data_IF_269229969003
#
_entry.id   IF_269229969003
#
_cell.length_a   1.000
_cell.length_b   1.000
_cell.length_c   1.000
_cell.angle_alpha   90.00
_cell.angle_beta   90.00
_cell.angle_gamma   90.00
#
_symmetry.space_group_name_H-M   'P 1'
#
loop_
_entity.id
_entity.type
_entity.pdbx_description
1 polymer ?
#
# COMPACT_ATOMS: atom_id res chain seq x y z
N UNK A 1 -24.36 -2.77 54.96
CA UNK A 1 -22.37 -2.53 55.27
C UNK A 1 -21.77 -3.25 54.36
N UNK A 2 -21.96 -4.86 54.48
CA UNK A 2 -21.08 -5.59 53.73
C UNK A 2 -21.90 -5.86 52.21
N UNK A 3 -23.12 -5.60 51.72
CA UNK A 3 -23.67 -5.70 50.36
C UNK A 3 -23.28 -4.43 49.98
N UNK A 4 -23.13 -3.62 50.24
CA UNK A 4 -22.46 -2.20 49.80
C UNK A 4 -21.01 -2.08 49.31
N UNK A 5 -20.23 -2.79 50.33
CA UNK A 5 -18.92 -3.04 49.64
C UNK A 5 -18.90 -3.99 48.37
N UNK A 6 -19.36 -4.87 48.57
CA UNK A 6 -19.70 -6.24 47.36
C UNK A 6 -19.99 -5.22 46.34
N UNK A 7 -21.15 -4.53 46.24
CA UNK A 7 -21.80 -3.55 45.02
C UNK A 7 -20.47 -2.52 44.74
N UNK A 8 -19.81 -2.15 45.54
CA UNK A 8 -18.59 -0.83 45.02
C UNK A 8 -17.59 -1.81 44.50
N UNK A 9 -17.51 -2.85 45.06
CA UNK A 9 -16.23 -3.78 44.33
C UNK A 9 -16.23 -4.39 42.85
N UNK A 10 -17.60 -5.06 42.86
CA UNK A 10 -18.54 -5.28 41.95
C UNK A 10 -18.50 -4.16 40.53
N UNK A 11 -18.54 -2.96 40.92
CA UNK A 11 -18.31 -1.69 39.67
C UNK A 11 -17.04 -1.72 39.58
N UNK A 12 -16.18 -1.59 40.56
CA UNK A 12 -14.67 -1.24 39.94
C UNK A 12 -14.15 -2.35 39.18
N UNK A 13 -14.41 -3.97 39.62
CA UNK A 13 -14.13 -4.97 38.54
C UNK A 13 -14.62 -5.05 37.23
N UNK A 14 -16.06 -4.24 37.36
CA UNK A 14 -16.51 -4.45 35.98
C UNK A 14 -15.71 -3.01 35.07
N UNK A 15 -15.39 -1.82 36.14
CA UNK A 15 -14.70 -0.75 35.49
C UNK A 15 -13.47 -1.42 34.61
N UNK A 16 -12.64 -1.80 35.39
CA UNK A 16 -11.19 -2.44 35.32
C UNK A 16 -11.72 -3.65 34.07
N UNK A 17 -12.52 -4.14 33.77
CA UNK A 17 -12.67 -5.54 32.85
C UNK A 17 -12.93 -4.53 31.34
N UNK A 18 -13.84 -3.36 31.69
CA UNK A 18 -13.99 -2.54 30.72
C UNK A 18 -12.54 -1.55 29.65
N UNK A 19 -11.99 -1.42 31.03
CA UNK A 19 -10.52 -0.77 30.59
C UNK A 19 -9.44 -1.50 30.11
N UNK A 20 -9.65 -2.64 30.18
CA UNK A 20 -8.67 -3.79 29.38
C UNK A 20 -9.01 -4.40 28.34
N UNK A 21 -10.53 -4.60 28.17
CA UNK A 21 -10.71 -4.85 27.17
C UNK A 21 -10.34 -3.48 25.72
N UNK A 22 -11.09 -2.37 26.61
CA UNK A 22 -10.45 -0.96 25.09
C UNK A 22 -8.60 -1.24 25.07
N UNK A 23 -8.18 -1.38 26.21
CA UNK A 23 -6.48 -1.18 26.10
C UNK A 23 -6.61 -2.77 24.73
N UNK A 24 -6.61 -4.04 25.05
CA UNK A 24 -6.58 -5.24 24.38
C UNK A 24 -6.86 -4.89 22.91
N UNK A 25 -8.29 -3.99 22.63
CA UNK A 25 -8.56 -4.07 21.03
C UNK A 25 -7.49 -2.74 20.79
N UNK A 26 -6.79 -2.25 21.39
CA UNK A 26 -5.92 -1.03 21.08
C UNK A 26 -4.27 -1.90 20.29
N UNK A 27 -3.94 -2.59 21.39
CA UNK A 27 -2.99 -3.63 21.24
C UNK A 27 -3.24 -4.48 19.82
N UNK A 28 -4.47 -4.70 20.20
CA UNK A 28 -4.51 -5.90 18.61
C UNK A 28 -4.61 -4.96 17.12
N UNK A 29 -5.16 -3.52 17.04
CA UNK A 29 -4.71 -2.82 16.01
C UNK A 29 -3.47 -2.13 15.90
N UNK A 30 -2.85 -1.96 16.89
CA UNK A 30 -1.30 -1.59 17.04
C UNK A 30 -0.14 -2.96 16.26
N UNK A 31 -0.96 -3.96 16.50
CA UNK A 31 -0.15 -5.44 16.54
C UNK A 31 -0.34 -5.47 14.76
N UNK A 32 -1.44 -5.64 13.87
CA UNK A 32 -2.32 -5.36 12.90
C UNK A 32 -1.32 -4.37 12.04
N UNK A 33 -1.29 -2.96 12.64
CA UNK A 33 -0.09 -2.54 11.92
C UNK A 33 1.54 -2.76 11.60
N UNK A 34 2.00 -3.17 12.61
CA UNK A 34 3.31 -3.69 12.90
C UNK A 34 3.15 -5.39 11.54
N UNK A 35 2.44 -6.13 11.77
CA UNK A 35 2.40 -7.12 10.72
C UNK A 35 2.62 -6.27 9.20
N UNK A 36 1.45 -5.29 9.33
CA UNK A 36 1.57 -4.73 7.55
C UNK A 36 2.92 -4.34 7.34
N UNK A 37 3.54 -3.39 8.50
CA UNK A 37 5.03 -2.95 8.19
C UNK A 37 5.96 -3.69 7.92
N UNK A 38 5.75 -4.86 8.39
CA UNK A 38 6.86 -5.84 8.31
C UNK A 38 6.86 -6.87 6.83
N UNK A 39 5.62 -6.76 6.38
CA UNK A 39 5.29 -7.49 5.41
C UNK A 39 5.90 -6.01 4.05
N UNK A 40 5.43 -4.94 4.54
CA UNK A 40 5.96 -3.90 3.64
C UNK A 40 7.44 -3.82 3.37
N UNK A 41 8.09 -3.55 4.44
CA UNK A 41 9.64 -3.74 4.80
C UNK A 41 10.42 -4.76 3.78
N UNK A 42 9.98 -6.11 4.03
CA UNK A 42 10.30 -7.30 3.84
C UNK A 42 10.11 -7.34 2.19
N UNK A 43 9.02 -6.49 1.68
CA UNK A 43 8.70 -6.77 0.18
C UNK A 43 9.79 -5.45 -0.52
N UNK A 44 9.78 -4.23 0.03
CA UNK A 44 10.53 -3.63 -0.17
C UNK A 44 12.09 -3.70 -0.18
N UNK A 45 12.32 -4.84 0.47
CA UNK A 45 13.95 -5.26 0.82
C UNK A 45 14.64 -6.49 -0.39
N UNK A 46 13.24 -7.47 -0.92
CA UNK A 46 13.27 -8.09 -1.86
C UNK A 46 12.40 -7.53 -3.50
N UNK A 47 12.43 -5.97 -3.18
CA UNK A 47 12.23 -5.10 -4.58
C UNK A 47 13.06 -5.52 -5.84
N UNK A 48 12.44 -5.25 -6.99
CA UNK A 48 13.93 -4.96 -8.22
C UNK A 48 14.23 -3.27 -7.93
N UNK A 49 13.67 -2.84 -6.88
CA UNK A 49 13.55 -1.32 -7.05
C UNK A 49 14.31 -1.06 -5.52
N UNK A 50 14.71 -1.58 -4.86
CA UNK A 50 15.52 -1.28 -3.29
C UNK A 50 16.56 -0.52 -2.99
N UNK A 51 17.18 -0.33 -4.44
CA UNK A 51 18.13 0.68 -4.35
C UNK A 51 17.78 1.97 -4.70
N UNK A 52 16.26 2.32 -4.91
CA UNK A 52 15.87 3.67 -5.24
C UNK A 52 16.16 4.25 -6.76
N UNK A 53 15.86 3.71 -7.79
CA UNK A 53 16.41 4.13 -8.84
C UNK A 53 15.41 5.46 -9.53
N UNK A 54 16.13 5.91 -10.79
CA UNK A 54 15.30 6.94 -11.09
C UNK A 54 14.74 6.51 -12.45
N UNK A 55 13.32 6.04 -12.62
CA UNK A 55 12.94 5.87 -13.66
C UNK A 55 12.25 6.90 -14.88
N UNK A 56 12.17 6.60 -15.92
CA UNK A 56 12.24 7.48 -17.18
C UNK A 56 12.94 8.69 -17.04
N UNK A 57 13.84 9.27 -16.77
CA UNK A 57 14.76 9.58 -16.36
C UNK A 57 14.37 11.02 -15.81
N UNK A 58 12.93 10.69 -14.88
CA UNK A 58 11.86 11.61 -14.47
C UNK A 58 11.45 11.21 -12.75
N UNK A 59 11.52 10.15 -12.03
CA UNK A 59 10.64 9.30 -11.43
C UNK A 59 11.84 8.74 -10.58
N UNK A 60 12.36 9.17 -9.36
CA UNK A 60 12.83 9.04 -8.35
C UNK A 60 12.36 8.12 -7.64
N UNK A 61 12.18 7.33 -7.38
CA UNK A 61 11.51 6.17 -6.75
C UNK A 61 12.21 6.33 -4.98
N UNK A 62 11.24 6.18 -4.03
CA UNK A 62 11.51 6.14 -2.73
C UNK A 62 11.44 5.17 -2.00
N UNK A 63 10.07 4.90 -0.99
CA UNK A 63 9.62 3.87 -0.08
C UNK A 63 8.61 3.00 -0.74
N UNK A 64 8.22 1.59 -1.18
CA UNK A 64 7.40 0.91 -1.38
C UNK A 64 5.88 1.14 -0.49
N UNK A 65 4.81 1.35 -1.13
CA UNK A 65 3.88 2.17 -0.61
C UNK A 65 3.01 0.23 -0.24
N UNK A 66 3.30 -0.38 -0.99
CA UNK A 66 2.20 -1.66 -1.43
C UNK A 66 2.42 -2.51 -2.33
N UNK A 67 2.19 -4.14 -1.94
CA UNK A 67 2.84 -4.89 -3.36
C UNK A 67 1.66 -5.43 -3.37
N UNK A 68 1.26 -5.52 -4.46
CA UNK A 68 -0.16 -6.88 -5.12
C UNK A 68 0.61 -7.82 -5.73
N UNK A 69 -0.41 -8.77 -6.17
CA UNK A 69 -0.40 -9.85 -6.83
C UNK A 69 0.60 -9.90 -8.19
N UNK A 70 0.85 -8.56 -8.84
CA UNK A 70 1.15 -8.45 -10.03
C UNK A 70 1.91 -7.08 -10.51
N UNK A 71 1.47 -6.38 -9.49
CA UNK A 71 2.38 -4.78 -9.54
C UNK A 71 2.65 -4.59 -7.79
N UNK A 72 3.88 -3.48 -7.94
CA UNK A 72 4.48 -3.00 -6.63
C UNK A 72 3.90 -1.27 -7.27
N UNK A 73 3.48 -0.62 -5.92
CA UNK A 73 3.31 0.96 -5.73
C UNK A 73 4.27 1.54 -4.75
N UNK A 74 4.93 2.18 -5.39
CA UNK A 74 6.19 3.39 -4.55
C UNK A 74 5.86 4.49 -4.95
N UNK A 75 5.94 5.10 -3.65
CA UNK A 75 6.54 6.64 -3.45
C UNK A 75 7.21 6.91 -4.06
N UNK A 76 7.34 8.19 -4.74
CA UNK A 76 8.40 8.59 -5.64
C UNK A 76 8.54 10.16 -6.10
N UNK A 77 9.46 10.63 -6.15
CA UNK A 77 9.58 12.09 -6.25
C UNK A 77 9.94 12.44 -7.85
N UNK A 78 8.66 13.19 -8.17
CA UNK A 78 9.13 14.11 -10.24
C UNK A 78 10.09 14.78 -9.86
N UNK A 79 11.03 14.88 -10.29
CA UNK A 79 12.12 15.87 -10.61
C UNK A 79 11.80 16.74 -11.71
N UNK A 80 11.23 16.76 -12.51
CA UNK A 80 10.40 17.62 -13.54
C UNK A 80 9.27 18.75 -12.59
N UNK A 81 8.42 18.49 -12.25
CA UNK A 81 7.37 19.06 -11.69
C UNK A 81 7.26 18.74 -10.09
N UNK A 82 8.64 18.55 -9.78
CA UNK A 82 9.04 19.21 -8.14
C UNK A 82 7.77 18.23 -6.87
N UNK A 83 7.01 17.21 -7.46
CA UNK A 83 6.41 16.73 -6.50
C UNK A 83 5.95 15.49 -6.46
N UNK A 84 5.91 15.07 -4.77
CA UNK A 84 5.83 13.46 -4.94
C UNK A 84 4.66 13.11 -5.79
N UNK A 85 4.73 11.62 -5.84
CA UNK A 85 3.63 10.96 -6.94
C UNK A 85 3.87 9.35 -6.10
N UNK A 86 2.52 8.60 -6.75
CA UNK A 86 2.47 7.22 -6.45
C UNK A 86 3.34 6.50 -7.72
N UNK A 87 3.97 5.61 -7.69
CA UNK A 87 4.36 4.71 -9.19
C UNK A 87 3.64 4.07 -8.89
N UNK A 88 2.75 3.20 -10.14
CA UNK A 88 2.43 1.68 -9.98
C UNK A 88 3.40 1.02 -10.88
N UNK A 89 4.05 0.28 -10.84
CA UNK A 89 5.04 -0.90 -11.97
C UNK A 89 4.03 -2.34 -11.98
N UNK A 90 3.83 -1.96 -13.13
CA UNK A 90 3.06 -3.54 -13.63
C UNK A 90 4.48 -4.53 -13.67
N UNK A 91 4.12 -5.66 -12.95
CA UNK A 91 5.31 -6.72 -13.45
C UNK A 91 4.98 -7.85 -13.97
N UNK A 92 5.21 -8.35 -15.09
CA UNK A 92 4.54 -9.53 -15.75
C UNK A 92 5.28 -10.41 -15.29
N UNK A 93 5.15 -11.49 -15.00
CA UNK A 93 6.04 -12.90 -14.56
C UNK A 93 6.20 -13.54 -16.30
N UNK A 94 7.72 -14.09 -16.54
CA UNK A 94 7.76 -14.54 -17.98
C UNK A 94 7.36 -15.59 -18.07
N UNK A 95 7.31 -16.25 -17.03
CA UNK A 95 6.69 -17.86 -17.26
C UNK A 95 5.46 -18.14 -17.83
N UNK A 96 4.58 -16.77 -18.10
CA UNK A 96 2.96 -16.56 -18.27
C UNK A 96 3.32 -16.76 -19.81
N UNK A 97 2.27 -17.52 -20.39
CA UNK A 97 1.59 -17.74 -22.06
C UNK A 97 1.59 -16.31 -22.53
N UNK A 98 2.03 -15.92 -23.57
CA UNK A 98 1.76 -14.74 -24.39
C UNK A 98 0.36 -14.16 -24.27
N UNK A 99 -0.79 -14.72 -24.44
CA UNK A 99 -1.95 -14.81 -24.08
C UNK A 99 -1.92 -13.92 -23.16
N UNK A 100 -1.70 -14.36 -22.10
CA UNK A 100 -2.24 -14.20 -20.43
C UNK A 100 -1.47 -12.61 -20.49
N UNK A 101 -0.08 -12.86 -21.04
CA UNK A 101 0.17 -11.36 -20.74
C UNK A 101 -0.16 -10.20 -21.43
N UNK A 102 -0.33 -10.29 -22.94
CA UNK A 102 -1.29 -9.92 -23.68
C UNK A 102 -2.70 -9.67 -22.83
N UNK A 103 -3.53 -10.02 -22.34
CA UNK A 103 -4.85 -9.74 -21.41
C UNK A 103 -4.39 -8.90 -20.55
N UNK A 104 -3.31 -9.28 -19.59
CA UNK A 104 -3.05 -8.24 -18.46
C UNK A 104 -2.66 -7.01 -19.21
N UNK A 105 -1.71 -6.85 -20.16
CA UNK A 105 -1.58 -5.02 -20.85
C UNK A 105 -2.86 -5.07 -21.00
N UNK A 106 -3.86 -5.51 -22.10
CA UNK A 106 -4.82 -4.84 -22.36
C UNK A 106 -5.51 -3.68 -21.63
N UNK A 107 -5.24 -5.26 -19.75
CA UNK A 107 -6.48 -4.74 -18.98
C UNK A 107 -5.64 -3.48 -18.15
N UNK A 108 -4.23 -3.58 -18.06
CA UNK A 108 -3.63 -2.03 -17.99
C UNK A 108 -3.84 -0.93 -18.38
N UNK A 109 -3.47 -1.19 -19.95
CA UNK A 109 -4.07 0.25 -20.96
C UNK A 109 -5.26 0.70 -20.83
N UNK A 110 -6.26 -0.10 -20.89
CA UNK A 110 -7.58 0.58 -20.12
C UNK A 110 -8.17 0.91 -19.31
N UNK A 111 -6.96 0.51 -18.54
CA UNK A 111 -7.11 1.40 -16.62
C UNK A 111 -6.82 2.78 -17.10
N UNK A 112 -5.51 2.70 -17.68
CA UNK A 112 -5.14 3.95 -17.87
C UNK A 112 -5.91 5.31 -18.77
N UNK A 113 -6.50 4.66 -19.90
CA UNK A 113 -7.44 5.17 -20.92
C UNK A 113 -8.10 5.55 -20.33
N UNK A 114 -8.84 5.32 -19.28
CA UNK A 114 -10.20 5.55 -18.07
C UNK A 114 -9.98 6.81 -17.62
N UNK A 115 -8.59 6.85 -16.79
CA UNK A 115 -8.09 7.64 -15.85
C UNK A 115 -7.58 9.12 -16.58
N UNK A 116 -6.75 8.57 -17.68
CA UNK A 116 -6.58 9.56 -18.73
C UNK A 116 -7.84 10.65 -18.78
N UNK A 117 -8.79 10.46 -19.23
CA UNK A 117 -10.01 11.01 -19.29
C UNK A 117 -10.44 12.00 -18.26
N UNK A 118 -10.23 11.46 -17.09
CA UNK A 118 -11.10 12.09 -15.64
C UNK A 118 -9.81 13.13 -15.41
N UNK A 119 -10.55 14.07 -15.40
CA UNK A 119 -10.20 15.17 -14.42
C UNK A 119 -10.84 16.23 -13.54
N UNK A 120 -10.66 15.33 -11.88
CA UNK A 120 -11.59 15.79 -11.32
C UNK A 120 -10.61 15.87 -9.51
N UNK A 121 -11.01 16.75 -8.27
CA UNK A 121 -10.64 16.71 -7.46
C UNK A 121 -10.66 15.76 -6.14
N UNK A 122 -11.49 14.59 -6.54
CA UNK A 122 -12.09 13.80 -5.95
C UNK A 122 -11.75 12.21 -6.60
N UNK A 123 -10.96 12.40 -7.77
CA UNK A 123 -10.31 10.98 -8.36
C UNK A 123 -8.54 11.46 -8.20
N UNK A 124 -8.21 10.00 -8.11
CA UNK A 124 -7.30 10.24 -8.20
C UNK A 124 -6.77 10.17 -10.12
N UNK A 125 -5.69 11.42 -9.82
CA UNK A 125 -4.78 11.86 -11.66
C UNK A 125 -4.00 11.01 -11.64
N UNK A 126 -4.49 10.39 -13.24
CA UNK A 126 -3.06 9.81 -13.56
C UNK A 126 -2.25 10.97 -14.54
N UNK A 127 -0.85 11.26 -14.18
CA UNK A 127 0.21 11.58 -14.65
C UNK A 127 1.01 11.20 -15.70
N UNK A 128 1.37 10.32 -16.27
CA UNK A 128 2.03 9.38 -16.86
C UNK A 128 2.10 8.54 -17.33
N UNK A 129 2.80 7.87 -18.00
CA UNK A 129 2.05 6.28 -18.61
C UNK A 129 3.74 6.32 -19.00
N UNK A 130 4.09 5.03 -18.93
CA UNK A 130 5.83 4.32 -19.87
C UNK A 130 5.91 2.97 -19.66
N UNK A 131 7.10 2.77 -20.40
CA UNK A 131 7.46 1.31 -19.59
C UNK A 131 9.01 1.22 -19.94
N UNK A 132 9.40 0.21 -18.81
CA UNK A 132 10.26 0.07 -18.14
C UNK A 132 11.51 -0.69 -18.31
N UNK A 133 10.74 -1.55 -19.38
CA UNK A 133 11.81 -2.80 -19.82
C UNK A 133 10.83 -3.06 -21.37
N UNK A 134 11.73 -3.18 -22.26
CA UNK A 134 11.17 -4.41 -23.18
C UNK A 134 12.04 -5.23 -23.19
N UNK A 135 11.89 -6.38 -23.11
CA UNK A 135 12.36 -7.22 -22.79
C UNK A 135 13.84 -7.40 -23.62
N UNK A 136 14.90 -7.68 -23.10
CA UNK A 136 16.05 -8.97 -23.61
C UNK A 136 16.00 -10.46 -23.13
#
# INVERSE_FOLDING_TARGET
ESDEILRLRQASVKKEEMDLQIEYEKLERERNLHIRELKRIYNEDHSRFQDHPILNERYLLLSLIGKGGFSEVHKAFCLKEQRYVAVKVHQLNKEWKEEKKANYIKHALRECDILKTLDHPRIVRLFDVFEIDTDS
#
